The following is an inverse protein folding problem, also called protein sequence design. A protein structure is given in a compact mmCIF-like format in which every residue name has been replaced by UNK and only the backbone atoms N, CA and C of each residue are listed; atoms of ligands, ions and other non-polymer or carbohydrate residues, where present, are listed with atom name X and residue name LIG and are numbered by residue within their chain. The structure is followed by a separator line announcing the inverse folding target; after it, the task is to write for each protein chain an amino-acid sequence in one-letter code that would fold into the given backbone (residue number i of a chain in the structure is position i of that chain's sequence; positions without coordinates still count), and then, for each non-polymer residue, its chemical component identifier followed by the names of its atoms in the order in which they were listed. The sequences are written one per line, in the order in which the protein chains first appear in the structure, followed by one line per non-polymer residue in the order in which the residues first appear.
data_IF_627834881513
#
_entry.id   IF_627834881513
#
_cell.length_a   1.000
_cell.length_b   1.000
_cell.length_c   1.000
_cell.angle_alpha   90.00
_cell.angle_beta   90.00
_cell.angle_gamma   90.00
#
_symmetry.space_group_name_H-M   'P 1'
#
loop_
_entity.id
_entity.type
_entity.pdbx_description
1 polymer ?
#
# COMPACT_ATOMS: atom_id res chain seq x y z
N UNK A 1 5.50 18.49 -8.92
CA UNK A 1 6.53 17.46 -8.20
C UNK A 1 6.20 17.55 -6.35
N UNK A 2 6.04 16.57 -5.77
CA UNK A 2 5.60 16.28 -4.59
C UNK A 2 6.89 16.09 -4.22
N UNK A 3 7.32 17.16 -3.01
CA UNK A 3 8.49 17.13 -2.33
C UNK A 3 7.90 16.05 -1.27
N UNK A 4 8.75 15.17 -0.92
CA UNK A 4 9.11 14.29 -0.13
C UNK A 4 9.07 15.47 1.30
N UNK A 5 8.50 15.75 2.12
CA UNK A 5 8.73 16.47 3.36
C UNK A 5 9.20 15.37 4.18
N UNK A 6 10.49 14.92 4.21
CA UNK A 6 11.46 14.55 4.93
C UNK A 6 12.14 15.32 5.09
N UNK A 7 12.32 15.33 7.25
CA UNK A 7 13.21 16.34 7.50
C UNK A 7 14.49 16.60 6.54
N UNK A 8 14.95 18.07 6.50
CA UNK A 8 16.00 18.12 6.13
C UNK A 8 17.34 17.18 5.84
N UNK A 9 17.97 16.72 4.94
CA UNK A 9 18.85 15.75 5.63
C UNK A 9 18.36 14.02 5.68
N UNK A 10 17.15 14.29 6.12
CA UNK A 10 16.97 13.08 6.54
C UNK A 10 17.16 11.47 5.88
N UNK A 11 17.94 10.98 6.55
CA UNK A 11 18.06 9.23 6.03
C UNK A 11 17.56 8.06 6.42
N UNK A 12 17.12 6.96 6.14
CA UNK A 12 16.57 5.97 6.47
C UNK A 12 17.37 5.17 7.37
N UNK A 13 17.93 5.23 8.49
CA UNK A 13 18.44 5.20 9.79
C UNK A 13 18.05 3.29 9.85
N UNK A 14 18.92 2.18 10.45
CA UNK A 14 18.82 1.05 10.89
C UNK A 14 18.26 1.25 12.24
N UNK A 15 17.10 0.28 12.08
CA UNK A 15 16.24 0.84 13.27
C UNK A 15 16.10 -0.22 14.14
N UNK A 16 15.35 -1.19 15.01
CA UNK A 16 15.66 -2.02 15.79
C UNK A 16 15.20 -3.41 15.59
N UNK A 17 15.32 -4.45 16.12
CA UNK A 17 14.90 -6.28 15.31
C UNK A 17 13.83 -6.08 16.70
N UNK A 18 12.74 -6.88 16.39
CA UNK A 18 12.00 -7.11 17.19
C UNK A 18 11.79 -8.63 16.77
N UNK A 19 11.46 -9.02 17.99
CA UNK A 19 11.11 -10.86 17.99
C UNK A 19 12.16 -11.78 17.96
N UNK A 20 12.91 -11.40 18.42
CA UNK A 20 14.50 -11.66 18.15
C UNK A 20 14.79 -13.18 18.27
N UNK A 21 13.87 -14.19 19.37
CA UNK A 21 13.41 -15.47 19.71
C UNK A 21 12.60 -15.68 18.80
N UNK A 22 12.37 -15.94 17.55
CA UNK A 22 10.63 -16.79 17.32
C UNK A 22 11.08 -18.27 17.08
N UNK A 23 9.82 -18.31 17.61
CA UNK A 23 9.42 -19.94 18.03
C UNK A 23 9.14 -20.47 16.49
N UNK A 24 10.12 -21.43 16.14
CA UNK A 24 9.24 -21.75 14.56
C UNK A 24 10.47 -22.43 13.97
N UNK A 25 10.47 -22.95 12.34
CA UNK A 25 11.19 -23.19 11.74
C UNK A 25 11.76 -22.47 10.56
N UNK A 26 10.30 -22.04 9.99
CA UNK A 26 10.04 -21.53 8.74
C UNK A 26 10.25 -19.98 9.24
N UNK A 27 10.83 -19.36 9.43
CA UNK A 27 11.66 -17.31 10.02
C UNK A 27 11.98 -17.37 8.76
N UNK A 28 11.03 -15.52 8.25
CA UNK A 28 11.35 -14.90 7.55
C UNK A 28 11.33 -13.55 7.73
N UNK A 29 12.49 -12.97 7.45
CA UNK A 29 12.76 -11.42 8.32
C UNK A 29 12.24 -10.15 7.44
N UNK A 30 10.88 -9.23 8.06
CA UNK A 30 10.69 -8.15 7.14
C UNK A 30 11.26 -7.18 7.67
N UNK A 31 12.16 -6.42 7.07
CA UNK A 31 12.64 -4.86 7.25
C UNK A 31 11.26 -3.99 6.84
N UNK A 32 10.57 -3.25 8.01
CA UNK A 32 9.59 -2.42 7.53
C UNK A 32 9.45 -0.62 7.87
N UNK A 33 9.62 -0.09 6.60
CA UNK A 33 9.84 1.39 6.67
C UNK A 33 9.00 2.10 8.31
N UNK A 34 9.54 2.62 9.29
CA UNK A 34 8.79 2.98 10.29
C UNK A 34 8.94 4.54 10.47
N UNK A 35 8.50 5.42 10.85
CA UNK A 35 8.40 7.35 10.52
C UNK A 35 6.80 7.38 11.27
N UNK A 36 7.07 8.72 12.32
CA UNK A 36 6.66 9.23 12.90
C UNK A 36 6.74 10.45 12.97
N UNK A 37 5.84 11.44 12.57
CA UNK A 37 5.85 12.59 12.34
C UNK A 37 5.97 13.78 14.25
N UNK A 38 5.42 13.11 14.91
CA UNK A 38 5.52 13.49 16.09
C UNK A 38 6.80 13.26 16.88
N UNK A 39 7.81 12.53 16.44
CA UNK A 39 8.75 12.34 17.07
C UNK A 39 10.12 13.08 16.69
N UNK A 40 9.65 13.69 15.18
CA UNK A 40 10.61 14.71 15.07
C UNK A 40 11.93 13.83 14.62
N UNK A 41 12.17 12.40 14.49
CA UNK A 41 13.30 11.79 13.98
C UNK A 41 13.76 11.37 12.56
N UNK A 42 14.58 11.10 11.77
CA UNK A 42 14.44 10.35 10.73
C UNK A 42 13.94 8.69 10.56
N UNK A 43 13.29 8.71 9.63
CA UNK A 43 12.99 7.12 9.20
C UNK A 43 13.70 6.26 9.70
N UNK A 44 13.41 5.31 9.76
CA UNK A 44 14.09 3.65 10.62
C UNK A 44 13.48 2.80 9.50
N UNK A 45 14.28 1.72 9.42
CA UNK A 45 13.79 0.52 8.88
C UNK A 45 13.99 -0.85 10.35
N UNK A 46 12.80 -1.03 10.75
CA UNK A 46 12.70 -1.79 11.70
C UNK A 46 12.52 -2.93 11.36
N UNK A 47 13.32 -4.18 11.82
CA UNK A 47 13.46 -5.61 11.01
C UNK A 47 12.33 -6.87 12.10
N UNK A 48 11.59 -7.13 11.34
CA UNK A 48 10.86 -8.70 12.15
C UNK A 48 10.88 -9.74 11.73
N UNK A 49 11.12 -10.61 12.41
CA UNK A 49 11.55 -11.92 12.84
C UNK A 49 9.95 -12.70 12.49
N UNK A 50 9.46 -13.02 11.86
CA UNK A 50 8.01 -13.53 11.98
C UNK A 50 7.69 -15.48 11.20
N UNK A 51 7.67 -15.95 11.93
CA UNK A 51 6.98 -17.20 11.60
C UNK A 51 5.79 -17.62 10.73
N UNK A 52 6.45 -18.20 9.82
CA UNK A 52 5.21 -18.49 8.78
C UNK A 52 4.40 -19.58 8.86
N UNK A 53 5.07 -20.78 9.85
CA UNK A 53 4.55 -21.55 9.97
C UNK A 53 2.83 -21.19 10.51
N UNK A 54 2.71 -20.21 11.71
CA UNK A 54 1.59 -19.67 11.95
C UNK A 54 1.29 -18.31 11.12
N UNK A 55 1.56 -17.92 9.89
CA UNK A 55 0.82 -16.44 9.39
C UNK A 55 0.66 -17.10 7.85
N UNK A 56 -0.75 -16.69 7.30
CA UNK A 56 -0.79 -16.57 6.03
C UNK A 56 -0.59 -16.17 4.86
N UNK A 57 -0.24 -17.05 4.04
CA UNK A 57 0.58 -16.93 2.92
C UNK A 57 0.48 -15.40 2.13
N UNK A 58 0.01 -14.09 2.26
CA UNK A 58 0.01 -13.00 1.89
C UNK A 58 1.20 -12.20 2.65
N UNK A 59 1.86 -11.14 1.69
CA UNK A 59 2.17 -10.02 2.60
C UNK A 59 1.26 -9.32 3.52
N UNK A 60 0.32 -9.36 3.39
CA UNK A 60 -0.83 -8.76 4.50
C UNK A 60 -1.10 -9.32 5.64
N UNK A 61 -1.01 -11.02 5.46
CA UNK A 61 -1.08 -11.35 6.41
C UNK A 61 0.12 -11.09 7.95
N UNK A 62 1.43 -10.83 7.06
CA UNK A 62 2.46 -11.29 7.77
C UNK A 62 2.34 -9.88 8.59
N UNK A 63 1.84 -8.50 7.90
CA UNK A 63 1.40 -7.01 8.26
C UNK A 63 0.75 -7.31 9.64
N UNK A 64 -0.37 -8.19 9.40
CA UNK A 64 -1.69 -8.26 10.81
C UNK A 64 -0.71 -9.18 11.69
N UNK A 65 0.10 -9.92 11.44
CA UNK A 65 0.67 -10.55 12.50
C UNK A 65 1.94 -9.87 13.42
N UNK A 66 2.44 -9.54 12.29
CA UNK A 66 3.07 -8.20 13.19
C UNK A 66 2.71 -7.18 14.32
N UNK A 67 1.51 -6.85 13.60
CA UNK A 67 0.42 -5.37 14.35
C UNK A 67 0.19 -6.14 14.90
N UNK A 68 -0.61 -7.40 15.47
CA UNK A 68 -1.06 -7.92 16.47
C UNK A 68 -0.42 -8.56 17.66
N UNK A 69 0.52 -9.26 17.05
CA UNK A 69 1.34 -10.44 18.18
C UNK A 69 2.81 -9.52 18.62
N UNK A 70 3.39 -8.71 17.77
CA UNK A 70 4.72 -7.95 17.94
C UNK A 70 4.74 -6.41 17.82
N UNK A 71 4.29 -5.34 17.13
CA UNK A 71 3.84 -4.39 17.50
C UNK A 71 2.96 -3.58 16.77
N UNK A 72 2.30 -3.21 17.81
CA UNK A 72 0.57 -2.70 17.55
C UNK A 72 1.25 -1.44 16.85
N UNK A 73 2.11 -0.40 17.52
CA UNK A 73 2.23 0.69 16.67
C UNK A 73 2.37 0.90 14.96
N UNK A 74 2.56 -0.44 14.68
CA UNK A 74 2.93 -0.27 13.14
C UNK A 74 1.34 0.18 12.18
N UNK A 75 1.55 1.40 11.47
CA UNK A 75 0.71 1.70 10.66
C UNK A 75 0.43 1.75 9.28
N UNK A 76 -0.88 1.24 8.83
CA UNK A 76 -0.92 1.07 7.05
C UNK A 76 -2.37 1.28 7.07
N UNK A 77 -3.02 0.86 5.82
CA UNK A 77 -3.77 0.69 5.49
C UNK A 77 -4.44 -0.61 5.02
N UNK A 78 -5.33 -1.11 5.19
CA UNK A 78 -5.45 -2.12 4.57
C UNK A 78 -8.10 -2.41 4.63
N UNK A 79 -7.85 -3.04 3.36
CA UNK A 79 -9.55 -3.46 3.90
C UNK A 79 -10.39 -4.93 3.12
N UNK A 80 -10.55 -4.92 1.91
CA UNK A 80 -10.96 -5.99 1.02
C UNK A 80 -10.09 -7.16 1.55
N UNK A 81 -9.16 -7.64 1.35
CA UNK A 81 -8.05 -8.78 1.68
C UNK A 81 -8.39 -9.35 -0.09
N UNK A 82 -8.47 -8.73 -1.04
CA UNK A 82 -8.37 -9.75 -2.53
C UNK A 82 -8.41 -8.72 -3.87
N UNK A 83 -7.58 -7.72 -3.51
CA UNK A 83 -7.24 -6.95 -4.87
C UNK A 83 -8.07 -6.00 -5.21
N UNK A 84 -9.14 -5.33 -4.61
CA UNK A 84 -10.00 -4.47 -5.31
C UNK A 84 -10.56 -3.21 -4.49
N UNK A 85 -9.99 -3.22 -3.55
CA UNK A 85 -9.95 -1.75 -3.06
C UNK A 85 -9.10 -0.88 -2.86
N UNK A 86 -7.70 -1.24 -3.29
CA UNK A 86 -6.16 -0.83 -3.57
C UNK A 86 -5.76 -0.05 -2.33
N UNK A 87 -6.35 -0.08 -0.86
CA UNK A 87 -6.10 0.05 0.63
C UNK A 87 -4.59 -0.41 0.83
N UNK A 88 -4.15 -1.50 0.91
CA UNK A 88 -2.99 -1.63 0.94
C UNK A 88 -1.77 -2.08 -0.34
N UNK A 89 -1.79 -1.05 -0.57
CA UNK A 89 -0.85 -0.86 -2.04
C UNK A 89 0.53 -0.09 -1.04
N UNK A 90 1.78 -0.74 -1.33
CA UNK A 90 3.06 -0.44 -0.61
C UNK A 90 4.27 -0.75 -1.97
N UNK A 91 5.31 -0.47 -1.33
CA UNK A 91 6.37 -1.03 -2.42
C UNK A 91 6.95 -2.10 -1.43
N UNK A 92 7.08 -3.20 -2.11
CA UNK A 92 7.16 -4.39 -1.70
C UNK A 92 8.89 -4.68 -1.99
N UNK A 93 9.91 -4.89 -1.19
CA UNK A 93 11.04 -5.32 -2.44
C UNK A 93 11.33 -4.52 -3.32
N UNK A 94 10.94 -3.04 -3.89
CA UNK A 94 11.31 -1.72 -5.17
C UNK A 94 10.05 -1.94 -5.83
N UNK A 95 9.21 -2.83 -5.80
CA UNK A 95 8.05 -2.84 -6.43
C UNK A 95 6.95 -2.53 -6.23
N UNK A 96 5.93 -2.00 -6.80
CA UNK A 96 4.86 -1.14 -6.06
C UNK A 96 3.84 -2.74 -6.14
N UNK A 97 2.94 -2.82 -5.21
CA UNK A 97 1.78 -3.50 -5.45
C UNK A 97 1.31 -3.65 -3.74
N UNK A 98 -0.07 -5.15 -4.38
CA UNK A 98 -0.62 -4.73 -3.34
C UNK A 98 -0.56 -6.02 -2.34
N UNK A 99 -0.18 -5.73 -1.15
CA UNK A 99 -0.03 -6.87 0.19
C UNK A 99 -0.69 -7.54 0.42
N UNK A 100 -2.58 -7.57 -0.04
CA UNK A 100 -3.22 -8.88 0.03
C UNK A 100 -2.99 -9.65 -1.13
N UNK A 101 -2.61 -9.70 -2.49
CA UNK A 101 -2.02 -10.51 -3.33
C UNK A 101 -0.62 -10.86 -3.48
N UNK A 102 0.29 -10.24 -2.66
CA UNK A 102 1.30 -10.10 -2.75
C UNK A 102 1.55 -11.64 -2.06
N UNK A 103 1.71 -12.87 -2.84
CA UNK A 103 2.35 -14.40 -1.76
C UNK A 103 3.90 -14.21 -1.33
N UNK A 104 3.78 -14.69 -0.21
CA UNK A 104 5.40 -14.70 0.88
C UNK A 104 6.27 -15.24 0.27
N UNK A 105 5.84 -16.80 -0.45
CA UNK A 105 6.44 -17.29 -0.98
C UNK A 105 7.80 -17.45 -1.99
N UNK A 106 6.75 -16.47 -2.57
CA UNK A 106 7.87 -15.78 -4.12
C UNK A 106 8.79 -14.69 -4.00
N UNK A 107 8.83 -13.90 -2.49
CA UNK A 107 9.58 -13.45 -1.99
C UNK A 107 11.10 -13.98 -1.40
N UNK A 108 12.04 -13.21 -0.92
CA UNK A 108 13.77 -13.72 -0.68
C UNK A 108 13.18 -13.90 0.56
N UNK A 109 14.08 -13.97 1.41
CA UNK A 109 14.30 -14.73 2.84
C UNK A 109 14.17 -13.53 3.35
N UNK A 110 14.17 -12.11 3.12
CA UNK A 110 14.42 -11.07 3.85
C UNK A 110 13.34 -9.99 2.83
N UNK A 111 12.62 -9.63 3.53
CA UNK A 111 11.12 -8.87 2.82
C UNK A 111 11.66 -7.37 3.39
N UNK A 112 11.83 -6.42 1.99
CA UNK A 112 11.72 -4.97 2.86
C UNK A 112 10.12 -4.51 1.88
N UNK A 113 9.90 -3.33 3.04
CA UNK A 113 8.50 -2.71 2.73
C UNK A 113 8.42 -1.78 3.29
N UNK A 114 8.47 -0.41 2.47
CA UNK A 114 8.18 1.00 2.40
C UNK A 114 6.81 1.41 1.95
N UNK A 115 6.34 2.78 2.10
CA UNK A 115 4.92 3.03 1.73
C UNK A 115 5.41 3.38 0.25
N UNK A 116 4.50 3.63 -0.15
CA UNK A 116 3.95 3.84 -1.84
C UNK A 116 5.50 5.17 -2.30
N UNK A 117 6.22 4.87 -2.98
CA UNK A 117 6.77 6.38 -3.43
C UNK A 117 6.60 7.51 -3.88
N UNK A 118 7.22 8.39 -3.75
CA UNK A 118 6.60 9.95 -4.52
C UNK A 118 5.77 10.52 -3.52
N UNK A 119 5.04 10.19 -2.46
CA UNK A 119 3.94 10.48 -2.05
C UNK A 119 4.85 11.12 -0.50
N UNK A 120 4.14 12.35 -0.01
CA UNK A 120 4.42 12.41 1.66
C UNK A 120 3.86 11.56 2.70
N UNK A 121 4.67 11.11 3.31
CA UNK A 121 4.19 9.89 4.50
C UNK A 121 3.61 10.41 5.95
N UNK A 122 2.13 9.83 6.06
CA UNK A 122 1.77 10.58 7.21
C UNK A 122 2.13 9.62 8.46
N UNK A 123 2.24 8.05 8.40
CA UNK A 123 3.13 7.98 9.40
C UNK A 123 3.33 5.98 8.30
N UNK A 124 4.61 5.33 8.90
CA UNK A 124 5.06 4.05 8.69
C UNK A 124 4.65 3.85 7.06
N UNK A 125 3.84 3.11 6.82
CA UNK A 125 3.40 2.99 5.33
C UNK A 125 2.03 3.42 4.92
N UNK A 126 1.94 4.51 5.78
CA UNK A 126 0.53 5.58 5.38
C UNK A 126 0.63 6.34 4.30
N UNK A 127 0.85 6.41 3.27
CA UNK A 127 0.46 7.56 1.97
C UNK A 127 -0.28 8.72 2.30
N UNK A 128 0.18 9.90 2.02
CA UNK A 128 -0.88 11.15 1.55
C UNK A 128 -1.16 11.08 0.09
N UNK A 129 -2.33 10.50 0.10
CA UNK A 129 -2.86 10.61 -1.44
C UNK A 129 -3.59 11.48 -1.80
N UNK A 130 -3.96 12.79 -0.52
CA UNK A 130 -4.28 14.27 -1.02
C UNK A 130 -4.39 14.83 -2.20
N UNK A 131 -3.02 14.65 -3.10
CA UNK A 131 -2.67 15.04 -4.48
C UNK A 131 -3.28 14.12 -5.26
N UNK A 132 -2.94 12.60 -5.05
CA UNK A 132 -3.78 11.89 -6.26
C UNK A 132 -5.04 11.72 -6.64
N UNK A 133 -5.60 12.16 -5.36
CA UNK A 133 -7.54 12.29 -5.59
C UNK A 133 -7.92 13.56 -6.12
N UNK A 134 -6.94 14.55 -5.98
CA UNK A 134 -7.11 15.96 -6.45
C UNK A 134 -6.84 16.08 -7.89
N UNK A 135 -6.09 15.35 -8.53
CA UNK A 135 -5.98 14.60 -9.61
C UNK A 135 -6.99 14.28 -10.48
N UNK A 136 -7.12 13.56 -9.40
CA UNK A 136 -8.67 12.22 -10.02
C UNK A 136 -10.09 13.47 -10.04
N UNK A 137 -9.61 14.24 -8.97
CA UNK A 137 -11.28 14.72 -9.38
C UNK A 137 -10.96 15.74 -10.61
N UNK A 138 -9.65 16.39 -10.80
CA UNK A 138 -9.76 17.43 -12.09
C UNK A 138 -9.67 16.87 -13.29
N UNK A 139 -9.95 15.46 -13.51
CA UNK A 139 -10.06 14.38 -14.69
C UNK A 139 -11.81 14.22 -14.74
N UNK A 140 -12.50 14.63 -13.89
CA UNK A 140 -14.07 14.36 -13.56
C UNK A 140 -14.38 12.81 -14.07
N UNK A 141 -13.55 11.73 -13.80
CA UNK A 141 -14.38 10.41 -14.53
C UNK A 141 -15.44 9.77 -14.06
N UNK A 142 -16.42 10.54 -13.47
CA UNK A 142 -17.67 10.11 -12.80
C UNK A 142 -18.54 10.07 -14.07
N UNK A 143 -19.66 9.57 -14.02
CA UNK A 143 -20.87 9.84 -15.04
C UNK A 143 -21.58 11.18 -14.95
N UNK A 144 -21.27 11.81 -16.69
CA UNK A 144 -21.45 12.93 -16.33
C UNK A 144 -23.24 13.03 -17.00
N UNK A 145 -24.21 13.35 -17.44
CA UNK A 145 -25.67 13.14 -17.85
C UNK A 145 -26.33 14.65 -18.08
N UNK A 146 -25.95 15.30 -19.33
CA UNK A 146 -26.27 16.38 -19.42
C UNK A 146 -27.95 16.50 -19.58
N UNK A 147 -28.76 15.61 -20.01
CA UNK A 147 -30.32 15.88 -19.81
C UNK A 147 -30.78 14.24 -19.06
N UNK A 148 -32.06 14.95 -18.16
CA UNK A 148 -32.85 13.20 -17.74
C UNK A 148 -32.91 12.51 -18.51
N UNK A 149 -33.59 10.94 -18.30
CA UNK A 149 -33.67 10.28 -19.71
C UNK A 149 -35.27 10.45 -19.75
N UNK A 150 -35.57 10.14 -21.47
CA UNK A 150 -36.92 10.20 -21.54
C UNK A 150 -38.04 9.75 -20.86
N UNK A 151 -37.24 8.21 -20.91
CA UNK A 151 -38.10 7.40 -20.20
C UNK A 151 -37.10 6.21 -20.09
N UNK A 152 -37.32 5.11 -19.06
CA UNK A 152 -36.83 4.37 -18.62
C UNK A 152 -35.12 4.38 -18.03
N UNK A 153 -34.83 3.80 -18.54
CA UNK A 153 -32.69 3.46 -18.18
C UNK A 153 -32.11 4.34 -19.59
N UNK A 154 -31.00 4.44 -18.75
CA UNK A 154 -30.37 5.15 -19.78
C UNK A 154 -29.34 3.84 -20.29
N UNK A 155 -29.79 3.09 -21.51
CA UNK A 155 -28.89 1.81 -22.25
C UNK A 155 -27.83 2.46 -23.23
N UNK A 156 -26.44 1.29 -23.15
CA UNK A 156 -25.10 1.56 -23.59
C UNK A 156 -25.23 0.30 -24.36
N UNK A 157 -24.93 0.44 -25.76
CA UNK A 157 -24.25 -0.07 -26.41
C UNK A 157 -23.19 -1.79 -26.11
N UNK A 158 -23.25 -2.83 -26.81
CA UNK A 158 -21.90 -2.96 -26.43
C UNK A 158 -20.40 -2.09 -26.90
N UNK A 159 -20.66 -1.87 -28.07
CA UNK A 159 -19.99 -1.65 -28.74
C UNK A 159 -19.46 0.22 -27.70
N UNK A 160 -20.36 0.83 -27.28
CA UNK A 160 -19.89 1.83 -26.42
C UNK A 160 -19.39 1.37 -24.61
N UNK A 161 -19.89 0.08 -24.50
CA UNK A 161 -19.11 -0.57 -23.24
C UNK A 161 -17.61 -0.87 -23.43
N UNK A 162 -17.27 -1.48 -24.60
CA UNK A 162 -15.72 -1.84 -24.88
C UNK A 162 -14.99 -0.56 -24.87
N UNK A 163 -15.62 0.59 -25.21
CA UNK A 163 -14.28 1.72 -25.35
C UNK A 163 -14.00 1.86 -24.21
N UNK A 164 -14.75 1.75 -23.05
CA UNK A 164 -14.38 1.37 -21.49
C UNK A 164 -13.20 0.24 -20.85
N UNK A 165 -12.96 -0.45 -21.93
CA UNK A 165 -12.07 -1.49 -21.20
C UNK A 165 -11.09 -0.80 -20.86
N UNK A 166 -10.27 -1.39 -20.34
CA UNK A 166 -8.93 -1.11 -19.65
C UNK A 166 -8.77 0.41 -18.80
N UNK A 167 -10.02 1.39 -18.93
CA UNK A 167 -10.11 2.64 -17.86
C UNK A 167 -10.97 2.40 -16.88
N UNK A 168 -11.96 1.28 -16.64
CA UNK A 168 -12.87 1.33 -15.40
C UNK A 168 -12.66 0.46 -14.51
N UNK A 169 -11.60 -0.30 -15.11
CA UNK A 169 -10.98 -1.46 -13.94
C UNK A 169 -10.10 -0.88 -13.30
N UNK A 170 -9.66 0.71 -12.75
CA UNK A 170 -8.96 1.00 -11.94
C UNK A 170 -9.14 1.20 -10.67
N UNK A 171 -8.44 0.50 -10.01
CA UNK A 171 -8.83 0.30 -8.11
C UNK A 171 -8.37 1.41 -7.50
N UNK A 172 -7.84 2.39 -8.29
CA UNK A 172 -7.42 3.91 -7.62
C UNK A 172 -5.83 3.05 -6.44
N UNK A 173 -5.40 2.16 -6.40
CA UNK A 173 -4.44 2.31 -5.33
C UNK A 173 -3.21 3.03 -5.85
N UNK A 174 -2.96 3.86 -7.00
CA UNK A 174 -1.77 4.37 -7.05
C UNK A 174 -0.79 3.99 -7.32
N UNK A 175 -0.76 2.42 -7.33
CA UNK A 175 0.98 1.82 -8.00
C UNK A 175 1.68 2.47 -9.17
N UNK A 176 0.66 2.72 -9.87
CA UNK A 176 1.46 2.93 -11.84
C UNK A 176 2.02 4.03 -11.56
N UNK A 177 1.00 5.12 -10.81
CA UNK A 177 1.46 6.85 -10.54
C UNK A 177 2.69 6.93 -9.54
N UNK A 178 2.89 6.21 -9.09
CA UNK A 178 4.15 6.42 -8.01
C UNK A 178 5.34 5.54 -8.26
N UNK A 179 5.03 4.79 -9.06
CA UNK A 179 6.60 4.13 -10.01
C UNK A 179 6.84 4.60 -11.55
N UNK A 180 6.36 6.14 -11.77
CA UNK A 180 6.99 6.97 -12.65
C UNK A 180 7.73 8.05 -12.23
#
# INVERSE_FOLDING_TARGET
MVQFTLPVNSKVKKGITHNTTPVGRNIKTFDIYRWNPDDGDNPRLDSYLVDLDRCGPMVLDALLKIKNEIDSTLAFRRSCREGICGSCAMNINGVNGLACTQNISDLPSRVRIYPLPHMPVVKDLVPDMSHFFEQHAKVEPWLKAATAPVEGERTQSEEQRARLDGLYECILCACCSTSC
#
